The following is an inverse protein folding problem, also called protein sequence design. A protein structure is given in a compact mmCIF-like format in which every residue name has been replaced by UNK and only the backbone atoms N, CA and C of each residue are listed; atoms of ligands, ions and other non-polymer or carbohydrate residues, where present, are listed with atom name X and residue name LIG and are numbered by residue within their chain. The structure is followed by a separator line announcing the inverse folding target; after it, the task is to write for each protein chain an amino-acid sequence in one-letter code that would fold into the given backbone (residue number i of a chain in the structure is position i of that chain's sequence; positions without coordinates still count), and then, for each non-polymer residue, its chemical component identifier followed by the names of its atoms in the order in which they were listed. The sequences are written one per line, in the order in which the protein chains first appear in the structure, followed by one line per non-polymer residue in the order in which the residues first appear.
data_IF_680607780218
#
_entry.id   IF_680607780218
#
_cell.length_a   1.000
_cell.length_b   1.000
_cell.length_c   1.000
_cell.angle_alpha   90.00
_cell.angle_beta   90.00
_cell.angle_gamma   90.00
#
_symmetry.space_group_name_H-M   'P 1'
#
loop_
_entity.id
_entity.type
_entity.pdbx_description
1 polymer ?
#
# COMPACT_ATOMS: atom_id res chain seq x y z
N UNK A 1 -4.80 -4.84 21.25
CA UNK A 1 -4.61 -4.40 22.43
C UNK A 1 -2.81 -4.82 22.91
N UNK A 2 -2.14 -3.94 22.91
CA UNK A 2 -1.10 -4.37 23.71
C UNK A 2 -0.49 -5.36 23.20
N UNK A 3 -0.13 -5.62 21.48
CA UNK A 3 0.56 -6.66 20.64
C UNK A 3 1.26 -5.62 19.64
N UNK A 4 2.86 -5.64 19.50
CA UNK A 4 4.14 -5.14 18.65
C UNK A 4 3.61 -4.97 17.08
N UNK A 5 2.41 -5.96 16.87
CA UNK A 5 2.23 -6.44 15.34
C UNK A 5 1.55 -5.20 14.45
N UNK A 6 2.46 -5.08 13.43
CA UNK A 6 1.57 -3.97 12.71
C UNK A 6 0.98 -4.75 11.77
N UNK A 7 -0.29 -3.47 10.82
CA UNK A 7 -1.42 -3.50 10.70
C UNK A 7 -1.40 -2.15 9.58
N UNK A 8 -1.47 -2.35 8.09
CA UNK A 8 -1.57 -1.92 6.85
C UNK A 8 -2.86 -0.92 6.92
N UNK A 9 -3.08 -1.15 7.83
CA UNK A 9 -4.81 -0.02 8.32
C UNK A 9 -4.15 1.14 9.35
N UNK A 10 -3.09 0.96 9.58
CA UNK A 10 -2.27 2.24 10.38
C UNK A 10 -2.07 3.42 9.10
N UNK A 11 -1.62 2.80 7.86
CA UNK A 11 -1.52 4.32 6.83
C UNK A 11 -2.89 4.70 6.30
N UNK A 12 -4.03 4.28 7.17
CA UNK A 12 -5.16 5.24 6.86
C UNK A 12 -5.11 6.80 8.23
N UNK A 13 -3.98 6.82 8.85
CA UNK A 13 -4.06 8.15 9.77
C UNK A 13 -3.79 9.44 8.83
N UNK A 14 -2.34 8.95 8.08
CA UNK A 14 -1.98 9.67 7.04
C UNK A 14 -3.06 10.22 6.07
N UNK A 15 -3.83 9.21 5.55
CA UNK A 15 -4.36 8.93 4.15
C UNK A 15 -5.73 10.15 4.96
N UNK A 16 -6.58 9.59 5.93
CA UNK A 16 -7.72 10.21 6.61
C UNK A 16 -7.27 11.70 7.15
N UNK A 17 -6.42 12.03 6.73
CA UNK A 17 -6.00 13.16 7.59
C UNK A 17 -6.35 13.30 9.44
N UNK A 18 -5.64 12.55 9.85
CA UNK A 18 -5.98 12.25 11.59
C UNK A 18 -4.62 13.44 12.01
N UNK A 19 -3.75 12.64 11.27
CA UNK A 19 -2.26 13.50 12.11
C UNK A 19 -1.53 13.93 10.43
N UNK A 20 -0.89 15.28 10.73
CA UNK A 20 0.05 15.60 9.15
C UNK A 20 1.10 14.23 8.52
N UNK A 21 1.06 14.07 7.58
CA UNK A 21 1.67 13.24 6.88
C UNK A 21 3.37 13.27 7.29
N UNK A 22 3.45 14.17 7.54
CA UNK A 22 5.31 14.50 7.82
C UNK A 22 5.57 14.58 9.31
N UNK A 23 4.07 14.11 10.11
CA UNK A 23 4.29 13.95 11.47
C UNK A 23 5.02 12.68 11.67
N UNK A 24 6.51 13.13 12.39
CA UNK A 24 7.22 11.76 12.72
C UNK A 24 6.81 10.31 13.31
N UNK A 25 6.03 10.44 13.88
CA UNK A 25 5.05 9.31 14.29
C UNK A 25 4.56 8.30 13.08
N UNK A 26 3.89 9.29 12.27
CA UNK A 26 3.63 8.80 11.10
C UNK A 26 4.82 8.13 10.05
N UNK A 27 5.52 9.28 9.67
CA UNK A 27 7.00 8.36 8.99
C UNK A 27 7.51 7.40 9.34
N UNK A 28 7.23 6.84 11.25
CA UNK A 28 8.22 6.24 11.52
C UNK A 28 7.42 5.08 11.28
N UNK A 29 5.83 5.05 11.18
CA UNK A 29 4.64 4.11 10.71
C UNK A 29 4.74 3.77 8.93
N UNK A 30 5.11 4.61 8.50
CA UNK A 30 5.24 4.56 7.34
C UNK A 30 6.51 3.55 7.13
N UNK A 31 7.77 4.28 7.46
CA UNK A 31 8.79 3.34 7.23
C UNK A 31 9.07 1.94 7.65
N UNK A 32 8.76 1.80 9.23
CA UNK A 32 8.02 0.12 9.71
C UNK A 32 7.26 -0.80 8.89
N UNK A 33 6.46 -0.21 8.05
CA UNK A 33 5.32 -0.90 7.50
C UNK A 33 6.50 -1.49 6.53
N UNK A 34 6.97 -0.25 5.47
CA UNK A 34 7.60 -0.73 4.17
C UNK A 34 8.87 -1.60 4.46
N UNK A 35 9.57 -1.74 5.85
CA UNK A 35 10.49 -2.43 6.19
C UNK A 35 10.00 -4.16 6.59
N UNK A 36 8.76 -4.12 7.44
CA UNK A 36 8.48 -5.08 7.92
C UNK A 36 7.13 -5.75 7.62
N UNK A 37 6.73 -4.94 6.36
CA UNK A 37 4.72 -6.08 6.42
C UNK A 37 5.05 -5.82 4.93
N UNK A 38 5.78 -5.88 4.26
CA UNK A 38 5.99 -6.36 2.85
C UNK A 38 7.05 -7.26 2.46
N UNK A 39 6.40 -8.14 1.37
CA UNK A 39 7.49 -9.29 0.75
C UNK A 39 8.59 -8.71 -0.15
N UNK A 40 9.19 -9.77 -0.58
CA UNK A 40 10.69 -9.66 -1.28
C UNK A 40 10.47 -8.24 -2.23
N UNK A 41 8.94 -8.82 -3.02
CA UNK A 41 8.49 -7.68 -4.37
C UNK A 41 8.29 -6.73 -3.66
N UNK A 42 8.47 -5.66 -2.33
CA UNK A 42 7.81 -4.68 -1.91
C UNK A 42 5.98 -4.35 -1.69
N UNK A 43 5.44 -5.78 -2.35
CA UNK A 43 4.06 -6.21 -1.66
C UNK A 43 3.80 -5.64 -0.35
N UNK A 44 2.59 -5.21 0.24
CA UNK A 44 1.74 -4.80 1.43
C UNK A 44 1.40 -6.28 2.07
N UNK A 45 1.58 -7.16 2.86
CA UNK A 45 0.52 -7.78 3.73
C UNK A 45 -0.61 -6.81 4.15
N UNK A 46 -1.56 -7.25 4.97
CA UNK A 46 -2.77 -6.68 5.37
C UNK A 46 -2.09 -6.64 7.19
N UNK A 47 -1.36 -7.92 7.80
CA UNK A 47 -0.54 -7.71 8.79
C UNK A 47 0.03 -9.10 8.74
N UNK A 48 1.24 -9.55 9.48
CA UNK A 48 1.58 -10.68 9.52
C UNK A 48 1.42 -11.41 11.22
N UNK A 49 0.24 -11.55 11.70
CA UNK A 49 -0.34 -12.04 13.04
C UNK A 49 -0.70 -13.92 12.68
N UNK A 50 -0.30 -14.42 13.63
CA UNK A 50 -0.61 -16.42 13.33
C UNK A 50 -2.48 -15.91 14.02
N UNK A 51 -3.15 -15.77 13.28
CA UNK A 51 -4.47 -15.89 13.73
C UNK A 51 -5.14 -16.66 13.55
N UNK A 52 -4.17 -18.20 13.09
CA UNK A 52 -4.87 -19.51 13.42
C UNK A 52 -5.78 -20.03 12.34
N UNK A 53 -5.95 -19.31 11.24
CA UNK A 53 -6.48 -19.49 10.42
C UNK A 53 -5.53 -20.27 9.06
N UNK A 54 -6.18 -21.23 8.84
CA UNK A 54 -5.73 -22.45 7.32
C UNK A 54 -5.65 -21.55 6.15
N UNK A 55 -4.43 -21.54 5.99
CA UNK A 55 -3.94 -20.62 4.72
C UNK A 55 -2.73 -19.19 5.07
N UNK A 56 -2.18 -19.11 3.71
CA UNK A 56 -1.19 -17.85 3.45
C UNK A 56 -2.15 -16.87 3.51
N UNK A 57 -2.28 -15.82 3.62
CA UNK A 57 -2.85 -14.70 2.76
C UNK A 57 -1.91 -14.59 1.89
N UNK A 58 -2.23 -13.61 1.32
CA UNK A 58 -1.87 -13.10 -0.04
C UNK A 58 -1.19 -11.34 0.44
N UNK A 59 0.16 -11.44 -0.51
CA UNK A 59 -0.07 -9.15 0.01
C UNK A 59 -1.16 -8.66 -0.42
N UNK A 60 -1.87 -7.60 -0.30
CA UNK A 60 -3.30 -6.85 -0.34
C UNK A 60 -2.88 -5.69 -1.75
N UNK A 61 -3.21 -5.56 -2.38
CA UNK A 61 -2.84 -4.69 -3.90
C UNK A 61 -3.56 -3.41 -3.21
N UNK A 62 -4.43 -3.43 -1.93
CA UNK A 62 -5.37 -2.05 -1.55
C UNK A 62 -4.06 -1.77 -0.77
N UNK A 63 -3.33 -2.47 0.13
CA UNK A 63 -2.58 -1.87 1.13
C UNK A 63 -1.43 -1.46 0.61
N UNK A 64 -0.85 -2.13 -0.87
CA UNK A 64 0.54 -1.37 -1.39
C UNK A 64 -0.06 -0.38 -1.94
N UNK A 65 -1.53 0.00 -2.44
CA UNK A 65 -1.44 1.63 -2.85
C UNK A 65 -1.68 2.33 -1.78
N UNK A 66 -2.04 2.09 -0.44
CA UNK A 66 -2.14 2.82 0.93
C UNK A 66 -0.68 3.38 0.95
N UNK A 67 -0.06 2.09 0.89
CA UNK A 67 1.44 2.61 1.15
C UNK A 67 2.00 4.03 0.10
N UNK A 68 1.73 3.79 -1.24
CA UNK A 68 1.87 4.49 -2.08
C UNK A 68 1.63 5.96 -1.56
N UNK A 69 0.34 6.11 -1.38
CA UNK A 69 -0.50 7.13 -0.73
C UNK A 69 -0.01 7.66 -0.38
N UNK A 70 0.30 7.28 0.98
CA UNK A 70 1.10 7.54 1.82
C UNK A 70 2.33 8.47 1.75
N UNK A 71 3.04 7.93 1.13
CA UNK A 71 4.19 7.71 0.86
C UNK A 71 4.00 9.14 0.11
N UNK A 72 3.54 9.19 -1.05
CA UNK A 72 2.84 10.70 -1.60
C UNK A 72 2.99 11.90 -0.71
N UNK A 73 1.48 11.86 0.25
CA UNK A 73 1.46 12.88 1.50
C UNK A 73 2.36 13.05 2.10
N UNK A 74 3.43 12.06 2.59
CA UNK A 74 4.52 12.79 3.41
C UNK A 74 5.75 13.27 2.37
N UNK A 75 5.09 13.82 1.26
CA UNK A 75 6.67 14.60 0.06
C UNK A 75 7.39 13.22 -0.36
N UNK A 76 7.45 12.12 -0.50
CA UNK A 76 8.10 11.31 -1.13
C UNK A 76 7.57 10.75 -2.28
N UNK A 77 7.81 11.74 -3.36
CA UNK A 77 7.20 11.32 -4.54
C UNK A 77 7.83 10.38 -5.27
N UNK A 78 8.96 10.14 -5.52
CA UNK A 78 9.96 9.21 -5.91
C UNK A 78 9.45 7.44 -5.50
N UNK A 79 9.58 7.47 -3.72
CA UNK A 79 9.31 6.26 -3.60
C UNK A 79 8.20 5.75 -3.58
N UNK A 80 6.84 6.52 -3.61
CA UNK A 80 5.56 7.02 -3.53
C UNK A 80 5.44 5.89 -5.26
N UNK A 81 5.69 6.67 -5.73
CA UNK A 81 5.65 5.84 -7.67
C UNK A 81 5.99 4.52 -8.06
N UNK A 82 7.42 4.63 -7.68
CA UNK A 82 7.86 3.44 -7.21
C UNK A 82 7.20 2.07 -6.46
N UNK A 83 6.49 2.15 -4.99
CA UNK A 83 5.67 1.04 -4.61
C UNK A 83 4.63 1.24 -5.49
N UNK A 84 3.74 2.41 -6.00
CA UNK A 84 2.48 2.50 -7.33
C UNK A 84 2.82 1.56 -8.21
N UNK A 85 3.76 1.55 -8.90
CA UNK A 85 4.34 0.79 -10.17
C UNK A 85 4.01 -0.74 -9.98
N UNK A 86 4.59 -1.31 -8.92
CA UNK A 86 5.05 -2.59 -8.48
C UNK A 86 3.02 -3.02 -8.56
N UNK A 87 2.47 -2.45 -7.79
CA UNK A 87 1.26 -2.88 -7.44
C UNK A 87 0.35 -3.09 -9.09
N UNK A 88 0.94 -1.91 -9.82
CA UNK A 88 -0.18 -1.62 -10.96
C UNK A 88 0.21 -2.47 -11.73
N UNK A 89 1.24 -3.16 -12.01
CA UNK A 89 2.27 -4.16 -12.76
C UNK A 89 1.27 -5.48 -12.62
N UNK A 90 0.50 -5.68 -11.53
CA UNK A 90 -0.65 -6.74 -11.09
C UNK A 90 -2.17 -6.43 -12.21
N UNK A 91 -1.90 -5.36 -12.54
CA UNK A 91 -3.49 -5.63 -13.11
C UNK A 91 -3.12 -6.22 -14.94
N UNK A 92 -4.13 -6.90 -14.93
CA UNK A 92 -4.88 -7.56 -16.22
C UNK A 92 -4.26 -6.77 -17.59
N UNK A 93 -4.34 -7.54 -18.67
CA UNK A 93 -4.29 -6.88 -20.18
C UNK A 93 -5.41 -5.74 -20.14
N UNK A 94 -6.84 -6.02 -19.56
CA UNK A 94 -7.38 -5.58 -19.57
C UNK A 94 -8.17 -4.16 -18.22
N UNK A 95 -6.71 -4.06 -17.50
CA UNK A 95 -6.74 -3.02 -16.38
C UNK A 95 -7.68 -3.61 -15.29
N UNK A 96 -8.04 -4.94 -15.35
CA UNK A 96 -8.60 -5.63 -14.01
C UNK A 96 -7.31 -5.86 -13.14
N UNK A 97 -8.01 -5.59 -11.30
CA UNK A 97 -7.32 -5.99 -10.66
C UNK A 97 -7.79 -7.09 -9.52
N UNK A 98 -6.68 -7.61 -8.96
CA UNK A 98 -7.46 -8.84 -7.60
C UNK A 98 -7.46 -7.98 -6.45
N UNK A 99 -7.74 -8.76 -5.09
CA UNK A 99 -7.52 -8.21 -4.48
C UNK A 99 -5.76 -8.79 -3.52
N UNK A 100 -6.08 -9.46 -4.01
CA UNK A 100 -4.11 -10.25 -2.99
C UNK A 100 -3.45 -11.08 -4.68
N UNK A 101 -2.14 -10.95 -4.15
CA UNK A 101 -1.31 -11.51 -4.78
C UNK A 101 -0.72 -12.91 -4.09
N UNK A 102 -0.40 -13.50 -4.69
CA UNK A 102 0.22 -15.13 -3.48
C UNK A 102 1.77 -14.46 -3.73
N UNK A 103 2.26 -14.58 -2.03
CA UNK A 103 3.88 -14.20 -2.04
C UNK A 103 4.45 -15.18 -2.61
N UNK A 104 4.21 -16.57 -3.33
CA UNK A 104 5.28 -17.03 -4.09
C UNK A 104 5.07 -17.05 -5.64
N UNK A 105 4.05 -16.45 -5.75
CA UNK A 105 4.03 -16.57 -7.12
C UNK A 105 3.49 -15.06 -7.50
N UNK A 106 2.96 -14.77 -8.67
CA UNK A 106 2.00 -13.91 -9.45
C UNK A 106 0.89 -14.21 -9.10
N UNK A 107 0.39 -14.99 -8.97
CA UNK A 107 -1.09 -15.87 -8.78
C UNK A 107 -1.72 -14.82 -7.87
N UNK A 108 -3.18 -14.21 -8.73
CA UNK A 108 -4.06 -13.37 -8.28
C UNK A 108 -4.89 -13.99 -7.28
N UNK A 109 -5.33 -13.46 -6.55
CA UNK A 109 -5.82 -14.26 -5.23
C UNK A 109 -7.31 -13.68 -4.66
N UNK A 110 -8.23 -14.09 -3.89
CA UNK A 110 -9.10 -13.45 -3.19
C UNK A 110 -10.16 -13.08 -4.53
N UNK A 111 -11.15 -11.85 -4.15
CA UNK A 111 -12.18 -11.26 -5.08
C UNK A 111 -11.07 -10.92 -6.32
N UNK A 112 -12.01 -11.19 -7.35
CA UNK A 112 -12.04 -10.61 -8.53
C UNK A 112 -12.98 -10.36 -9.61
N UNK A 113 -13.10 -8.95 -10.54
CA UNK A 113 -11.91 -7.83 -9.92
C UNK A 113 -12.34 -7.40 -8.79
N UNK A 114 -11.27 -6.53 -7.80
CA UNK A 114 -11.85 -6.24 -6.78
C UNK A 114 -11.51 -4.56 -7.05
N UNK A 115 -12.95 -4.17 -5.96
CA UNK A 115 -13.22 -2.41 -6.58
C UNK A 115 -12.12 -1.89 -5.33
N UNK A 116 -12.05 -2.41 -3.94
CA UNK A 116 -10.85 -1.67 -3.43
C UNK A 116 -9.40 -1.43 -3.74
N UNK A 117 -9.49 -2.36 -4.52
CA UNK A 117 -8.03 -2.19 -5.23
C UNK A 117 -7.87 -1.51 -6.31
N UNK A 118 -8.82 -1.26 -6.95
CA UNK A 118 -9.17 0.50 -8.32
C UNK A 118 -8.91 1.11 -7.61
N UNK A 119 -10.02 1.22 -6.15
CA UNK A 119 -10.11 2.72 -5.54
C UNK A 119 -9.01 3.07 -5.00
N UNK A 120 -8.16 2.58 -4.33
CA UNK A 120 -6.46 2.60 -4.04
C UNK A 120 -5.39 2.71 -5.36
N UNK A 121 -5.56 2.19 -6.26
CA UNK A 121 -4.88 2.31 -7.72
C UNK A 121 -5.33 3.94 -7.99
N UNK A 122 -6.28 4.80 -8.11
CA UNK A 122 -6.85 5.71 -8.47
C UNK A 122 -6.61 7.11 -7.09
N UNK A 123 -6.41 6.55 -6.09
CA UNK A 123 -6.43 7.46 -4.95
C UNK A 123 -4.68 7.65 -4.86
N UNK A 124 -3.83 6.64 -4.81
CA UNK A 124 -2.37 6.60 -5.27
C UNK A 124 -2.30 7.48 -5.76
N UNK A 125 -2.62 7.16 -7.25
CA UNK A 125 -2.28 7.50 -9.04
C UNK A 125 -2.30 8.95 -8.45
N UNK A 126 -3.57 9.78 -8.13
CA UNK A 126 -3.99 11.27 -7.64
C UNK A 126 -3.04 11.82 -6.71
N UNK A 127 -3.30 11.21 -5.64
CA UNK A 127 -1.86 11.66 -4.20
C UNK A 127 -0.47 11.51 -5.19
N UNK A 128 0.30 11.25 -5.59
CA UNK A 128 1.45 11.05 -6.81
C UNK A 128 1.28 12.20 -7.11
N UNK A 129 0.76 12.36 -7.96
CA UNK A 129 0.25 13.62 -8.98
C UNK A 129 0.93 14.78 -8.56
N UNK A 130 -0.07 14.85 -7.34
CA UNK A 130 -0.33 16.04 -6.46
C UNK A 130 1.36 16.56 -6.07
N UNK A 131 1.67 15.51 -5.64
CA UNK A 131 3.34 15.34 -4.83
C UNK A 131 4.28 15.74 -6.16
N UNK A 132 4.06 15.39 -7.03
CA UNK A 132 5.25 15.31 -8.08
C UNK A 132 4.68 16.92 -8.64
N UNK A 133 4.06 17.96 -8.73
CA UNK A 133 3.38 18.61 -9.39
C UNK A 133 4.60 19.30 -8.36
N UNK A 134 3.91 19.36 -6.86
CA UNK A 134 4.55 20.36 -5.80
C UNK A 134 6.01 20.30 -5.94
N UNK A 135 6.60 19.20 -6.29
CA UNK A 135 8.20 18.87 -5.82
C UNK A 135 8.55 19.85 -7.53
N UNK A 136 8.33 19.43 -8.45
CA UNK A 136 8.16 20.68 -9.69
C UNK A 136 8.62 21.91 -9.12
N UNK A 137 8.07 22.59 -8.50
CA UNK A 137 7.87 24.04 -8.03
C UNK A 137 7.05 25.00 -9.47
N UNK A 138 6.90 26.00 -9.37
CA UNK A 138 6.54 26.86 -10.38
C UNK A 138 7.34 27.14 -11.37
#
# INVERSE_FOLDING_TARGET
YGSEDLDASALMLAIAGFLPADDPGIIATIEAIEDRLTDARGLVYRYLADDGMAGEEGTFLLCTFWLAHALALAGRPVRARAVFERAAAFATGLGLMAEEVAPDSDELLGNFPQAFSHIGLVNAAWAISQAEDRAAGP
#
